data_IF_323217530453
#
_entry.id   IF_323217530453
#
_cell.length_a   1.000
_cell.length_b   1.000
_cell.length_c   1.000
_cell.angle_alpha   90.00
_cell.angle_beta   90.00
_cell.angle_gamma   90.00
#
_symmetry.space_group_name_H-M   'P 1'
#
loop_
_entity.id
_entity.type
_entity.pdbx_description
1 polymer ?
#
# COMPACT_ATOMS: atom_id res chain seq x y z
N UNK A 1 3.06 -0.18 -10.23
CA UNK A 1 2.70 1.21 -11.48
C UNK A 1 3.13 1.99 -11.00
N UNK A 2 2.70 3.66 -10.28
CA UNK A 2 2.85 4.93 -10.07
C UNK A 2 3.87 4.53 -9.49
N UNK A 3 4.35 3.46 -7.98
CA UNK A 3 5.09 3.38 -7.26
C UNK A 3 6.35 3.22 -8.04
N UNK A 4 6.56 2.38 -8.12
CA UNK A 4 7.86 1.59 -9.56
C UNK A 4 8.19 2.83 -10.05
N UNK A 5 7.68 3.12 -10.79
CA UNK A 5 8.40 4.62 -11.91
C UNK A 5 8.64 5.53 -10.86
N UNK A 6 8.17 5.48 -9.82
CA UNK A 6 8.58 6.68 -9.31
C UNK A 6 9.81 6.41 -8.27
N UNK A 7 9.67 5.52 -8.15
CA UNK A 7 11.10 5.28 -7.58
C UNK A 7 12.48 4.88 -8.24
N UNK A 8 11.88 4.44 -9.82
CA UNK A 8 13.40 4.29 -10.60
C UNK A 8 13.97 5.35 -11.18
N UNK A 9 12.72 6.48 -10.98
CA UNK A 9 13.55 8.30 -11.52
C UNK A 9 14.10 8.59 -10.32
N UNK A 10 13.32 8.42 -9.27
CA UNK A 10 13.74 9.19 -8.28
C UNK A 10 15.36 8.83 -7.74
N UNK A 11 15.58 7.49 -7.31
CA UNK A 11 16.87 6.70 -7.20
C UNK A 11 18.00 6.26 -8.52
N UNK A 12 17.48 6.27 -9.59
CA UNK A 12 18.48 6.11 -10.83
C UNK A 12 18.12 6.86 -11.80
N UNK A 13 17.52 7.98 -11.65
CA UNK A 13 17.33 8.68 -12.69
C UNK A 13 17.02 8.64 -14.21
N UNK A 14 16.49 7.00 -14.21
CA UNK A 14 15.45 6.84 -15.39
C UNK A 14 13.98 7.01 -15.42
N UNK A 15 14.21 7.80 -16.27
CA UNK A 15 12.81 8.09 -16.84
C UNK A 15 11.85 6.98 -17.50
N UNK A 16 10.79 6.86 -17.04
CA UNK A 16 9.95 5.71 -17.45
C UNK A 16 9.48 6.54 -18.52
N UNK A 17 9.22 5.99 -20.09
CA UNK A 17 8.86 5.97 -20.87
C UNK A 17 7.43 5.58 -20.92
N UNK A 18 6.24 6.24 -21.78
CA UNK A 18 4.81 5.50 -22.34
C UNK A 18 3.90 4.43 -20.78
N UNK A 19 4.67 4.92 -20.01
CA UNK A 19 3.36 4.71 -18.47
C UNK A 19 2.09 5.01 -18.67
N UNK A 20 1.15 4.17 -19.48
CA UNK A 20 -0.03 4.08 -19.96
C UNK A 20 -1.28 3.64 -19.78
N UNK A 21 -0.59 2.54 -18.38
CA UNK A 21 -1.74 1.93 -17.00
C UNK A 21 -1.10 1.53 -16.14
N UNK A 22 -2.02 1.25 -15.23
CA UNK A 22 -1.65 0.94 -13.74
C UNK A 22 -3.03 0.37 -13.63
N UNK A 23 -3.14 -1.03 -13.00
CA UNK A 23 -3.34 -1.74 -13.30
C UNK A 23 -4.05 -2.20 -12.03
N UNK A 24 -4.15 -1.19 -10.83
CA UNK A 24 -4.93 -0.93 -9.69
C UNK A 24 -6.13 -0.07 -9.94
N UNK A 25 -5.58 1.02 -10.82
CA UNK A 25 -6.06 2.39 -11.09
C UNK A 25 -7.67 1.78 -12.30
N UNK A 26 -6.99 1.17 -13.56
CA UNK A 26 -7.54 0.03 -14.05
C UNK A 26 -9.00 -0.50 -13.70
N UNK A 27 -8.55 -1.85 -12.48
CA UNK A 27 -9.49 -2.63 -12.19
C UNK A 27 -9.90 -1.46 -10.60
N UNK A 28 -9.96 -0.35 -10.50
CA UNK A 28 -10.48 0.38 -9.51
C UNK A 28 -11.88 1.21 -10.32
N UNK A 29 -11.53 1.44 -11.85
CA UNK A 29 -12.64 2.04 -12.54
C UNK A 29 -13.13 1.00 -13.21
N UNK A 30 -13.06 -0.18 -13.26
CA UNK A 30 -13.87 -1.22 -13.44
C UNK A 30 -14.50 -2.03 -12.91
N UNK A 31 -14.23 -2.07 -11.26
CA UNK A 31 -14.90 -2.72 -10.36
C UNK A 31 -14.66 -1.87 -8.99
N UNK A 32 -15.34 -0.59 -8.40
CA UNK A 32 -14.69 -0.39 -7.15
C UNK A 32 -15.03 -1.13 -5.87
N UNK A 33 -15.73 -2.04 -5.92
CA UNK A 33 -15.91 -2.73 -4.51
C UNK A 33 -15.00 -3.70 -4.03
N UNK A 34 -14.18 -3.81 -5.05
CA UNK A 34 -13.01 -5.25 -4.63
C UNK A 34 -11.71 -4.80 -4.39
N UNK A 35 -11.09 -5.50 -3.29
CA UNK A 35 -9.45 -5.04 -3.23
C UNK A 35 -8.97 -4.98 -4.27
N UNK A 36 -8.16 -4.57 -4.89
CA UNK A 36 -7.20 -3.89 -5.93
C UNK A 36 -6.06 -4.28 -5.65
N UNK A 37 -5.33 -4.91 -5.02
CA UNK A 37 -4.14 -5.26 -4.73
C UNK A 37 -3.70 -6.45 -5.27
N UNK A 38 -2.56 -6.35 -6.25
CA UNK A 38 -1.81 -7.19 -7.27
C UNK A 38 -2.09 -8.70 -6.69
N UNK A 39 -1.99 -8.95 -5.57
CA UNK A 39 -2.29 -10.58 -5.06
C UNK A 39 -3.67 -11.05 -5.32
N UNK A 40 -4.64 -9.82 -4.55
CA UNK A 40 -5.94 -10.50 -4.52
C UNK A 40 -6.20 -10.43 -5.97
N UNK A 41 -5.89 -9.49 -6.95
CA UNK A 41 -6.65 -9.45 -8.55
C UNK A 41 -5.64 -10.63 -9.07
N UNK A 42 -4.37 -11.50 -8.80
CA UNK A 42 -4.28 -12.77 -9.19
C UNK A 42 -4.78 -13.83 -8.74
N UNK A 43 -5.12 -13.83 -7.67
CA UNK A 43 -5.45 -15.25 -7.03
C UNK A 43 -7.36 -15.26 -7.72
N UNK A 44 -7.56 -13.76 -7.93
CA UNK A 44 -8.79 -13.74 -8.75
C UNK A 44 -8.96 -14.12 -9.91
N UNK A 45 -8.29 -13.10 -10.75
CA UNK A 45 -8.26 -13.60 -11.89
C UNK A 45 -7.63 -14.72 -12.95
N UNK A 46 -6.72 -15.52 -11.88
CA UNK A 46 -5.85 -16.54 -12.36
C UNK A 46 -5.58 -17.48 -11.03
N UNK A 47 -6.70 -18.45 -11.00
CA UNK A 47 -6.14 -19.39 -10.16
C UNK A 47 -4.96 -19.44 -9.58
N UNK A 48 -4.20 -20.41 -10.66
CA UNK A 48 -3.33 -20.72 -10.68
C UNK A 48 -1.78 -20.03 -10.57
N UNK A 49 -2.38 -18.57 -10.29
CA UNK A 49 -1.29 -17.81 -9.70
C UNK A 49 -1.57 -17.14 -8.42
N UNK A 50 -2.44 -18.19 -7.50
CA UNK A 50 -3.00 -17.45 -6.12
C UNK A 50 -1.78 -18.09 -5.23
N UNK A 51 -1.51 -17.23 -3.79
CA UNK A 51 -0.48 -17.54 -3.26
C UNK A 51 0.96 -17.80 -3.91
N UNK A 52 1.40 -17.25 -5.06
CA UNK A 52 2.62 -17.55 -5.53
C UNK A 52 4.01 -16.85 -4.71
N UNK A 53 3.42 -15.99 -4.54
CA UNK A 53 4.36 -15.08 -2.77
C UNK A 53 4.71 -16.28 -1.68
N UNK A 54 4.38 -17.14 -1.55
CA UNK A 54 4.24 -17.79 -0.55
C UNK A 54 5.40 -18.40 -0.11
N UNK A 55 6.03 -18.98 -0.84
CA UNK A 55 7.54 -19.17 -0.40
C UNK A 55 8.41 -18.22 -0.04
N UNK A 56 8.29 -16.76 -0.42
CA UNK A 56 8.47 -15.78 -0.11
C UNK A 56 8.56 -15.46 1.09
N UNK A 57 7.22 -15.31 1.56
CA UNK A 57 6.80 -15.02 3.07
C UNK A 57 7.52 -16.16 4.27
N UNK A 58 7.58 -17.81 3.31
CA UNK A 58 7.79 -18.65 4.07
C UNK A 58 9.58 -18.04 4.37
N UNK A 59 10.26 -18.05 3.61
CA UNK A 59 11.93 -17.41 3.58
C UNK A 59 11.67 -16.70 4.65
N UNK A 60 10.90 -15.14 4.62
CA UNK A 60 11.21 -14.10 5.45
C UNK A 60 11.29 -14.88 6.99
N UNK A 61 9.66 -15.46 7.20
CA UNK A 61 9.58 -16.07 8.61
C UNK A 61 10.43 -17.05 9.59
N UNK A 62 11.38 -17.97 8.00
CA UNK A 62 12.31 -18.31 8.35
C UNK A 62 13.69 -17.97 9.23
N UNK A 63 14.11 -17.18 8.56
CA UNK A 63 15.15 -16.23 8.62
C UNK A 63 15.07 -14.77 9.28
N UNK A 64 14.31 -14.40 9.89
CA UNK A 64 13.89 -13.35 10.46
C UNK A 64 14.07 -12.01 9.88
N UNK A 65 13.98 -12.23 8.60
CA UNK A 65 13.77 -10.77 7.77
C UNK A 65 12.51 -10.16 8.07
N UNK A 66 12.86 -8.64 8.36
CA UNK A 66 11.98 -7.82 8.51
C UNK A 66 10.90 -7.50 7.31
N UNK A 67 9.90 -7.51 7.34
CA UNK A 67 8.84 -6.92 6.37
C UNK A 67 9.58 -5.71 5.30
N UNK A 68 9.99 -4.73 6.56
CA UNK A 68 10.98 -3.89 6.05
C UNK A 68 12.02 -3.54 5.47
N UNK A 69 12.48 -4.49 5.34
CA UNK A 69 13.97 -5.36 4.88
C UNK A 69 14.32 -5.81 3.75
N UNK A 70 13.49 -5.86 2.44
CA UNK A 70 13.52 -6.50 1.48
C UNK A 70 15.18 -6.63 0.83
N UNK A 71 15.76 -5.46 0.90
CA UNK A 71 16.97 -5.21 0.63
C UNK A 71 17.79 -6.50 0.94
N UNK A 72 17.85 -7.12 2.44
CA UNK A 72 18.55 -8.18 2.41
C UNK A 72 17.90 -9.11 2.06
N UNK A 73 17.11 -9.58 1.40
CA UNK A 73 16.35 -11.20 1.03
C UNK A 73 17.61 -11.38 -0.14
N UNK A 74 17.88 -12.35 -0.40
CA UNK A 74 18.77 -12.64 -1.25
C UNK A 74 17.88 -12.85 -2.71
N UNK A 75 18.89 -12.52 -3.56
CA UNK A 75 17.93 -12.31 -5.30
C UNK A 75 17.72 -13.51 -5.71
N UNK A 76 17.65 -15.05 -5.39
CA UNK A 76 17.36 -16.03 -6.03
C UNK A 76 16.05 -16.24 -5.00
N UNK A 77 15.90 -15.27 -3.84
CA UNK A 77 14.44 -15.82 -3.53
C UNK A 77 13.53 -14.56 -3.75
N UNK A 78 14.08 -13.07 -3.77
CA UNK A 78 13.18 -12.33 -4.31
C UNK A 78 13.45 -12.00 -6.13
N UNK A 79 14.27 -12.34 -6.60
CA UNK A 79 14.29 -12.42 -8.10
C UNK A 79 12.79 -13.12 -8.80
N UNK A 80 12.56 -14.13 -8.34
CA UNK A 80 11.11 -14.96 -8.71
C UNK A 80 9.71 -14.45 -8.37
N UNK A 81 10.25 -14.04 -7.33
CA UNK A 81 8.71 -12.88 -6.27
C UNK A 81 8.56 -11.73 -7.52
N UNK A 82 9.77 -11.20 -7.80
CA UNK A 82 10.04 -9.98 -8.32
C UNK A 82 9.05 -10.18 -9.85
N UNK A 83 9.97 -11.24 -10.33
CA UNK A 83 9.28 -11.98 -11.93
C UNK A 83 8.12 -12.01 -11.92
N UNK A 84 7.18 -12.87 -10.58
CA UNK A 84 5.69 -12.84 -10.81
C UNK A 84 4.95 -11.96 -10.82
N UNK A 85 5.45 -10.49 -10.19
CA UNK A 85 4.45 -9.29 -10.05
C UNK A 85 4.46 -8.78 -11.29
N UNK A 86 5.60 -8.90 -12.00
CA UNK A 86 5.81 -8.44 -13.85
C UNK A 86 4.21 -8.83 -14.65
N UNK A 87 4.74 -10.59 -14.39
CA UNK A 87 3.92 -11.19 -15.20
C UNK A 87 2.31 -10.93 -14.43
N UNK A 88 2.07 -11.25 -13.51
CA UNK A 88 0.91 -11.09 -13.30
C UNK A 88 0.26 -9.49 -13.36
N UNK A 89 0.99 -8.68 -13.45
CA UNK A 89 0.58 -6.75 -13.36
C UNK A 89 0.68 -7.29 -15.07
N UNK A 90 1.29 -7.76 -15.76
CA UNK A 90 1.43 -7.71 -17.64
C UNK A 90 -0.31 -8.45 -17.80
N UNK A 91 -0.56 -9.36 -17.30
CA UNK A 91 -1.44 -10.23 -17.38
C UNK A 91 -2.95 -9.65 -17.63
N UNK A 92 -2.85 -9.38 -15.70
CA UNK A 92 -4.08 -7.97 -15.53
C UNK A 92 -4.00 -7.07 -16.95
N UNK A 93 -3.32 -6.35 -17.09
CA UNK A 93 -3.25 -5.21 -18.16
C UNK A 93 -4.24 -5.89 -19.58
N UNK A 94 -3.23 -7.11 -20.29
CA UNK A 94 -4.06 -7.80 -21.30
C UNK A 94 -5.95 -8.08 -21.11
N UNK A 95 -5.96 -8.60 -19.88
CA UNK A 95 -7.22 -9.00 -19.49
C UNK A 95 -7.83 -7.58 -19.58
N UNK A 96 -7.27 -6.69 -18.47
CA UNK A 96 -8.73 -5.75 -18.36
C UNK A 96 -8.50 -4.32 -19.19
N UNK A 97 -7.87 -4.38 -19.90
CA UNK A 97 -7.95 -3.08 -20.90
C UNK A 97 -9.11 -3.05 -21.74
N UNK A 98 -9.00 -4.47 -22.67
CA UNK A 98 -10.16 -4.75 -23.76
C UNK A 98 -11.86 -4.42 -23.16
N UNK A 99 -11.49 -4.65 -21.50
CA UNK A 99 -13.00 -4.18 -20.84
C UNK A 99 -13.88 -2.24 -20.47
N UNK A 100 -12.13 -2.01 -20.97
CA UNK A 100 -12.36 -0.70 -20.69
C UNK A 100 -13.39 0.20 -21.77
N UNK A 101 -14.30 0.21 -21.85
CA UNK A 101 -15.38 1.24 -22.79
C UNK A 101 -15.14 2.20 -22.93
N UNK A 102 -16.02 2.68 -23.45
CA UNK A 102 -17.20 4.12 -23.53
C UNK A 102 -16.49 5.44 -23.00
N UNK A 103 -17.34 5.83 -21.81
CA UNK A 103 -16.79 6.77 -20.60
C UNK A 103 -15.80 6.63 -19.85
N UNK A 104 -15.63 5.10 -19.44
CA UNK A 104 -15.14 4.63 -18.67
C UNK A 104 -13.51 4.67 -19.08
N UNK A 105 -13.32 4.56 -20.52
CA UNK A 105 -12.28 4.60 -21.14
C UNK A 105 -11.35 5.84 -21.04
N UNK A 106 -12.66 6.67 -21.40
CA UNK A 106 -12.09 8.61 -21.27
C UNK A 106 -11.76 8.58 -20.15
N UNK A 107 -12.40 8.31 -18.96
CA UNK A 107 -12.06 8.64 -17.56
C UNK A 107 -10.46 8.02 -17.23
N UNK A 108 -10.54 6.98 -17.80
CA UNK A 108 -9.28 5.72 -17.29
C UNK A 108 -8.19 7.31 -17.80
N UNK A 109 -8.24 7.05 -19.52
CA UNK A 109 -6.97 7.42 -19.83
C UNK A 109 -6.54 9.41 -20.19
N UNK A 110 -7.78 10.04 -19.91
CA UNK A 110 -8.19 11.58 -19.80
C UNK A 110 -7.94 12.25 -18.66
N UNK A 111 -8.46 10.98 -17.24
CA UNK A 111 -8.57 12.02 -16.20
C UNK A 111 -7.38 11.15 -14.82
N UNK A 112 -7.36 9.29 -14.82
CA UNK A 112 -6.90 8.63 -14.04
C UNK A 112 -5.46 9.17 -14.41
N UNK A 113 -5.00 8.40 -15.22
CA UNK A 113 -3.76 8.12 -15.61
C UNK A 113 -2.58 9.91 -15.81
N UNK A 114 -3.27 11.00 -16.49
CA UNK A 114 -2.83 12.25 -15.79
C UNK A 114 -2.71 12.32 -14.58
N UNK A 115 -3.85 12.40 -13.94
CA UNK A 115 -3.67 12.48 -12.18
C UNK A 115 -2.59 11.64 -11.61
N UNK A 116 -2.60 10.93 -11.86
CA UNK A 116 -1.37 9.74 -10.86
C UNK A 116 0.17 10.09 -11.48
N UNK A 117 0.19 10.68 -12.64
CA UNK A 117 1.92 11.83 -12.73
C UNK A 117 1.59 12.78 -11.97
N UNK A 118 0.27 14.00 -11.80
CA UNK A 118 0.59 15.21 -10.73
C UNK A 118 1.00 14.39 -9.66
N UNK A 119 0.14 13.58 -8.52
CA UNK A 119 0.67 12.69 -7.62
C UNK A 119 2.27 12.14 -7.49
N UNK A 120 2.26 11.80 -8.77
CA UNK A 120 4.19 11.01 -8.47
C UNK A 120 4.88 12.61 -8.48
N UNK A 121 4.89 13.69 -9.55
CA UNK A 121 4.95 14.69 -9.56
C UNK A 121 5.58 15.23 -7.86
N UNK A 122 4.19 15.58 -7.11
CA UNK A 122 3.70 15.67 -5.98
C UNK A 122 4.71 14.80 -4.59
N UNK A 123 4.25 13.83 -4.73
CA UNK A 123 5.27 13.04 -4.00
C UNK A 123 6.61 13.17 -3.96
N UNK A 124 7.20 13.58 -5.14
CA UNK A 124 8.84 13.42 -4.85
C UNK A 124 9.24 15.04 -4.43
N UNK A 125 8.39 16.01 -4.82
CA UNK A 125 8.58 17.43 -3.98
C UNK A 125 8.54 17.45 -2.63
N UNK A 126 7.76 16.07 -2.37
CA UNK A 126 6.86 16.37 -0.96
C UNK A 126 6.51 17.70 -0.45
N UNK A 127 6.73 17.54 0.69
CA UNK A 127 5.72 18.87 2.29
C UNK A 127 7.07 18.60 3.14
N UNK A 128 6.94 19.62 3.40
CA UNK A 128 8.06 20.50 4.21
C UNK A 128 7.39 20.61 5.92
N UNK A 129 7.85 19.52 6.65
CA UNK A 129 7.58 19.56 7.88
C UNK A 129 8.15 20.18 8.66
N UNK A 130 7.58 20.53 9.38
CA UNK A 130 7.85 20.97 10.77
C UNK A 130 8.42 20.37 12.02
N UNK A 131 9.23 19.24 11.95
CA UNK A 131 9.54 18.87 12.58
C UNK A 131 10.14 18.87 14.42
N UNK A 132 10.68 20.01 14.94
CA UNK A 132 10.59 20.43 16.19
C UNK A 132 9.14 20.89 16.02
N UNK A 133 8.26 21.17 15.78
CA UNK A 133 6.86 21.62 16.11
C UNK A 133 6.05 20.11 16.52
N UNK A 134 6.24 19.43 15.58
CA UNK A 134 5.54 18.10 16.05
C UNK A 134 5.97 17.24 16.63
N UNK A 135 7.24 17.74 17.66
CA UNK A 135 8.11 16.52 17.93
C UNK A 135 7.42 17.21 19.80
N UNK A 136 6.99 18.84 19.59
CA UNK A 136 6.87 19.53 20.57
C UNK A 136 5.19 19.50 21.21
N UNK A 137 4.48 19.03 19.80
CA UNK A 137 2.97 18.78 20.23
C UNK A 137 2.89 17.09 20.20
N UNK A 138 3.96 16.29 19.77
CA UNK A 138 3.82 14.79 20.46
C UNK A 138 4.25 14.69 21.85
N UNK A 139 5.18 15.64 22.49
CA UNK A 139 5.69 15.77 23.62
C UNK A 139 4.42 15.91 24.74
N UNK A 140 3.47 17.21 24.29
CA UNK A 140 2.58 17.18 25.20
C UNK A 140 1.18 16.77 25.03
N UNK A 141 0.76 15.98 23.82
CA UNK A 141 -0.18 14.85 23.77
C UNK A 141 0.07 13.90 24.17
N UNK A 142 1.24 13.05 24.30
CA UNK A 142 1.62 12.14 25.34
C UNK A 142 1.66 12.42 26.95
N UNK A 143 1.93 13.82 27.86
CA UNK A 143 1.66 13.99 29.21
C UNK A 143 0.12 13.56 29.19
N UNK A 144 -0.72 14.85 28.20
CA UNK A 144 -2.34 14.69 28.30
C UNK A 144 -2.96 13.38 28.06
N UNK A 145 -2.76 11.88 27.37
CA UNK A 145 -2.84 10.75 27.16
C UNK A 145 -2.89 10.02 28.60
N UNK A 146 -1.67 10.38 28.60
CA UNK A 146 -1.37 9.78 30.78
C UNK A 146 -2.17 9.99 31.60
N UNK A 147 -2.69 11.46 31.65
CA UNK A 147 -3.85 12.02 32.08
C UNK A 147 -4.99 11.78 32.30
N UNK A 148 -5.72 11.61 30.65
CA UNK A 148 -7.05 11.07 30.36
C UNK A 148 -7.14 9.72 30.65
N UNK A 149 -6.02 8.97 30.55
CA UNK A 149 -6.06 7.32 30.76
C UNK A 149 -5.85 7.34 32.20
N UNK A 150 -5.72 7.95 33.14
CA UNK A 150 -5.41 7.56 34.48
C UNK A 150 -6.55 8.28 35.28
N UNK A 151 -7.34 8.92 34.32
CA UNK A 151 -9.21 9.38 35.14
C UNK A 151 -10.43 8.17 34.07
N UNK A 152 -9.73 7.95 32.94
CA UNK A 152 -10.89 6.68 32.62
C UNK A 152 -10.57 5.57 33.81
N UNK A 153 -9.47 4.95 33.90
CA UNK A 153 -9.08 3.91 35.00
C UNK A 153 -9.69 4.33 36.41
N UNK A 154 -9.69 5.34 36.85
CA UNK A 154 -10.67 5.57 37.86
C UNK A 154 -11.74 5.85 37.95
N UNK A 155 -12.12 6.12 36.92
CA UNK A 155 -13.66 5.92 36.78
C UNK A 155 -14.37 4.47 36.57
N UNK A 156 -13.31 3.90 35.62
CA UNK A 156 -13.67 2.43 35.93
C UNK A 156 -13.42 2.10 36.51
N UNK A 157 -12.36 2.00 37.94
CA UNK A 157 -12.31 1.23 38.55
C UNK A 157 -11.25 -0.32 38.45
N UNK A 158 -10.93 0.17 36.96
CA UNK A 158 -9.47 -0.93 36.69
C UNK A 158 -8.88 -0.08 35.40
N UNK A 159 -8.10 -1.08 35.18
CA UNK A 159 -7.42 -0.21 33.99
C UNK A 159 -7.88 -1.98 32.81
N UNK A 160 -7.65 -1.52 31.62
CA UNK A 160 -8.19 -2.33 30.42
C UNK A 160 -7.52 -1.57 29.05
N UNK A 161 -7.46 -2.22 28.51
CA UNK A 161 -7.27 -1.46 27.02
C UNK A 161 -8.06 -0.85 26.48
N UNK A 162 -8.01 0.60 25.95
CA UNK A 162 -9.06 1.60 25.83
C UNK A 162 -9.22 1.28 24.69
N UNK A 163 -8.27 1.10 23.39
CA UNK A 163 -8.32 1.10 21.99
C UNK A 163 -9.54 -0.31 21.61
N UNK A 164 -9.29 -1.27 22.51
CA UNK A 164 -10.05 -2.60 22.69
C UNK A 164 -11.85 -2.16 22.85
N UNK A 165 -12.13 -2.34 21.48
CA UNK A 165 -13.78 -2.15 21.73
C UNK A 165 -14.62 -3.09 22.28
N UNK A 166 -14.09 -4.92 22.33
CA UNK A 166 -14.52 -5.98 23.29
C UNK A 166 -14.28 -5.19 25.01
N UNK A 167 -13.23 -5.15 25.63
CA UNK A 167 -13.01 -4.60 26.88
C UNK A 167 -13.63 -3.21 27.26
N UNK A 168 -14.00 -2.53 26.10
CA UNK A 168 -14.42 -1.02 26.45
C UNK A 168 -16.05 -1.10 26.62
N UNK A 169 -16.82 -2.15 25.88
CA UNK A 169 -17.98 -2.91 26.45
C UNK A 169 -18.33 -3.26 27.44
N UNK A 170 -17.10 -3.95 28.17
CA UNK A 170 -17.40 -5.23 29.40
C UNK A 170 -17.69 -3.90 30.74
N UNK A 171 -16.96 -2.18 30.26
CA UNK A 171 -16.83 -1.63 30.93
C UNK A 171 -18.36 -0.50 31.23
N UNK A 172 -18.82 -0.35 30.13
CA UNK A 172 -19.83 0.64 29.76
C UNK A 172 -20.72 -0.10 30.54
#
# INVERSE_FOLDING_TARGET
>A
GKFDVKFIDYQWGIHTKNFAVDTMLLHYILDENRPHGLKSLAGFYFPEMKDYDKYLREALTIKDFDEESFGNVPVDILGPYCAMDCETTYRLAKKLVPELKGKLKKLFYNFYMPLSKVYQASEIVGVKIDVPYIKNIYAENEAKLVDVEAKIYGLAGKEFNIALTKQLNEVL
#
